data_IF_508937816763
#
_entry.id   IF_508937816763
#
_cell.length_a   1.000
_cell.length_b   1.000
_cell.length_c   1.000
_cell.angle_alpha   90.00
_cell.angle_beta   90.00
_cell.angle_gamma   90.00
#
_symmetry.space_group_name_H-M   'P 1'
#
loop_
_entity.id
_entity.type
_entity.pdbx_description
1 polymer ?
#
# COMPACT_ATOMS: atom_id res chain seq x y z
N UNK A 1 -19.83 5.41 -13.29
CA UNK A 1 -18.07 5.50 -13.22
C UNK A 1 -17.78 6.43 -12.66
N UNK A 2 -17.23 6.83 -11.96
CA UNK A 2 -16.34 8.23 -11.11
C UNK A 2 -15.11 7.53 -10.31
N UNK A 3 -14.31 8.36 -11.15
CA UNK A 3 -12.86 7.85 -10.77
C UNK A 3 -12.75 8.98 -9.62
N UNK A 4 -12.04 8.06 -8.23
CA UNK A 4 -12.03 8.91 -7.05
C UNK A 4 -10.66 8.55 -6.63
N UNK A 5 -9.89 10.08 -6.47
CA UNK A 5 -8.41 9.79 -5.70
C UNK A 5 -8.56 9.13 -4.68
N UNK A 6 -7.58 8.27 -4.48
CA UNK A 6 -7.42 7.42 -3.21
C UNK A 6 -5.67 7.58 -2.97
N UNK A 7 -5.45 7.37 -1.62
CA UNK A 7 -4.06 7.10 -1.12
C UNK A 7 -4.02 5.81 -0.44
N UNK A 8 -3.18 5.00 -0.71
CA UNK A 8 -4.01 3.56 -0.15
C UNK A 8 -2.17 3.37 0.57
N UNK A 9 -1.43 4.04 0.88
CA UNK A 9 0.08 3.75 1.68
C UNK A 9 0.10 4.90 2.66
N UNK A 10 0.00 5.13 4.30
CA UNK A 10 0.24 6.05 4.78
C UNK A 10 0.39 5.54 6.64
N UNK A 11 1.47 6.25 7.00
CA UNK A 11 1.64 6.25 8.44
C UNK A 11 1.58 6.91 9.13
N UNK A 12 1.62 6.31 10.51
CA UNK A 12 1.22 7.44 11.77
C UNK A 12 1.99 7.31 12.81
N UNK A 13 1.62 8.16 13.89
CA UNK A 13 2.82 7.88 15.00
C UNK A 13 3.00 6.56 15.52
N UNK A 14 1.75 5.59 15.21
CA UNK A 14 1.72 4.29 15.76
C UNK A 14 2.80 3.39 15.05
N UNK A 15 3.53 3.75 13.88
CA UNK A 15 4.72 3.17 13.43
C UNK A 15 5.58 4.28 13.30
N UNK A 16 5.91 4.80 12.01
CA UNK A 16 7.28 5.93 11.66
C UNK A 16 6.65 7.13 10.91
N UNK A 17 5.70 7.33 11.17
CA UNK A 17 5.01 8.60 10.73
C UNK A 17 4.88 9.69 12.10
N UNK A 18 4.66 11.10 11.39
CA UNK A 18 4.90 11.93 12.38
C UNK A 18 3.12 12.83 12.55
N UNK A 19 2.02 11.57 11.79
CA UNK A 19 1.09 12.02 12.34
C UNK A 19 0.34 11.22 13.04
N UNK A 20 -0.53 11.87 14.01
CA UNK A 20 -1.73 11.45 14.31
C UNK A 20 -2.73 10.47 13.62
N UNK A 21 -3.49 9.78 13.85
CA UNK A 21 -4.28 8.96 12.90
C UNK A 21 -5.49 10.58 12.20
N UNK A 22 -5.70 10.92 13.26
CA UNK A 22 -6.96 12.49 12.98
C UNK A 22 -6.06 13.60 12.03
N UNK A 23 -5.08 13.73 12.13
CA UNK A 23 -3.89 14.81 11.95
C UNK A 23 -3.91 14.29 10.36
N UNK A 24 -3.95 12.78 10.19
CA UNK A 24 -3.70 12.34 8.56
C UNK A 24 -4.65 12.07 7.79
N UNK A 25 -6.00 12.06 8.12
CA UNK A 25 -7.22 12.11 8.24
C UNK A 25 -7.52 13.49 7.83
N UNK A 26 -7.60 14.40 8.33
CA UNK A 26 -7.30 16.31 7.73
C UNK A 26 -6.76 16.33 6.85
N UNK A 27 -5.52 15.82 6.63
CA UNK A 27 -4.64 16.51 5.62
C UNK A 27 -5.15 15.54 4.42
N UNK A 28 -5.83 14.61 3.99
CA UNK A 28 -6.10 13.53 3.37
C UNK A 28 -7.47 14.49 3.18
N UNK A 29 -8.52 15.07 3.66
CA UNK A 29 -9.22 16.07 3.07
C UNK A 29 -9.01 16.96 2.64
N UNK A 30 -8.02 18.06 3.09
CA UNK A 30 -7.11 18.88 2.54
C UNK A 30 -6.67 18.77 1.09
N UNK A 31 -6.17 17.47 0.92
CA UNK A 31 -5.43 17.05 -0.20
C UNK A 31 -6.35 16.76 -1.11
N UNK A 32 -8.08 17.02 -1.25
CA UNK A 32 -9.17 16.31 -1.69
C UNK A 32 -9.07 15.08 -1.97
N UNK A 33 -8.38 14.04 -1.15
CA UNK A 33 -8.51 12.68 -1.28
C UNK A 33 -10.23 12.17 -0.73
N UNK A 34 -10.80 11.21 -1.41
CA UNK A 34 -11.47 10.41 -1.48
C UNK A 34 -11.75 9.43 -0.19
N UNK A 35 -10.96 8.43 -0.51
CA UNK A 35 -10.64 7.88 1.18
C UNK A 35 -8.80 7.59 1.03
N UNK A 36 -8.66 6.88 2.24
CA UNK A 36 -7.46 6.77 2.78
C UNK A 36 -7.47 5.04 3.14
N UNK A 37 -5.97 4.69 2.92
CA UNK A 37 -5.72 3.61 3.62
C UNK A 37 -4.52 3.53 4.90
N UNK A 38 -5.02 3.16 6.34
CA UNK A 38 -4.16 3.18 7.06
C UNK A 38 -3.57 2.27 7.38
N UNK A 39 -2.02 2.15 6.64
CA UNK A 39 -1.19 1.24 6.77
C UNK A 39 0.09 1.23 7.52
N UNK A 40 0.43 1.26 8.91
CA UNK A 40 1.49 1.26 9.93
C UNK A 40 2.42 0.31 9.62
N UNK A 41 3.65 0.10 9.84
CA UNK A 41 4.48 -0.63 9.80
C UNK A 41 4.46 -2.01 11.38
N UNK A 42 3.78 -3.30 10.54
CA UNK A 42 4.06 -4.61 11.35
C UNK A 42 2.99 -3.81 12.85
N UNK A 43 2.05 -3.15 12.53
CA UNK A 43 1.05 -2.85 13.77
C UNK A 43 -0.24 -2.24 13.13
N UNK A 44 -1.75 -2.62 14.02
CA UNK A 44 -2.43 -2.70 13.84
C UNK A 44 -3.13 -1.26 14.60
N UNK A 45 -2.18 -0.50 15.63
CA UNK A 45 -2.87 -0.27 17.25
C UNK A 45 -3.23 1.25 16.71
N UNK A 46 -3.43 1.94 15.15
CA UNK A 46 -3.54 3.08 14.63
C UNK A 46 -5.69 3.11 14.40
N UNK A 47 -5.78 1.52 14.13
CA UNK A 47 -7.56 1.73 14.03
C UNK A 47 -8.54 1.58 14.27
N UNK A 48 -8.32 1.76 15.23
CA UNK A 48 -9.16 2.05 16.95
C UNK A 48 -9.35 3.77 16.44
N UNK A 49 -8.22 4.46 16.21
CA UNK A 49 -8.81 5.86 16.15
C UNK A 49 -9.41 6.77 14.79
N UNK A 50 -9.28 5.37 13.95
CA UNK A 50 -9.84 6.13 12.20
C UNK A 50 -11.33 6.15 12.39
N UNK A 51 -11.89 7.88 12.08
CA UNK A 51 -13.22 8.35 11.98
C UNK A 51 -13.42 8.36 10.66
N UNK A 52 -14.52 7.42 10.19
CA UNK A 52 -15.12 7.40 9.16
C UNK A 52 -15.81 8.61 8.66
N UNK A 53 -16.82 9.52 9.87
CA UNK A 53 -16.76 10.38 9.11
C UNK A 53 -15.96 11.83 8.76
N UNK A 54 -14.95 11.53 9.11
CA UNK A 54 -13.72 12.87 8.66
C UNK A 54 -13.47 12.39 6.83
N UNK A 55 -13.24 10.72 6.95
CA UNK A 55 -12.84 10.55 5.75
C UNK A 55 -13.12 9.18 5.48
N UNK A 56 -13.77 8.21 4.56
CA UNK A 56 -13.82 6.78 4.81
C UNK A 56 -12.45 6.37 4.55
N UNK A 57 -11.76 5.42 5.69
CA UNK A 57 -11.08 4.57 5.66
C UNK A 57 -10.51 3.06 5.20
N UNK A 58 -9.25 2.64 4.73
CA UNK A 58 -9.42 0.86 4.88
C UNK A 58 -8.52 1.00 5.87
N UNK A 59 -8.73 -0.01 6.76
CA UNK A 59 -7.48 -0.24 7.30
C UNK A 59 -6.85 -1.36 7.03
N UNK A 60 -5.41 -1.08 6.99
CA UNK A 60 -4.67 -2.11 6.57
C UNK A 60 -3.23 -1.75 7.51
N UNK A 61 -2.36 -2.63 7.15
CA UNK A 61 -1.31 -2.73 7.36
C UNK A 61 0.49 -2.76 6.28
N UNK A 62 1.56 -2.04 6.42
CA UNK A 62 2.26 -2.54 5.58
C UNK A 62 3.09 -3.35 6.38
N UNK A 63 3.36 -4.79 5.94
CA UNK A 63 4.17 -5.99 6.25
C UNK A 63 5.58 -5.43 5.94
N UNK A 64 6.10 -5.00 6.46
CA UNK A 64 7.90 -4.48 6.87
C UNK A 64 8.76 -5.95 6.87
N UNK A 65 9.22 -6.02 6.10
CA UNK A 65 10.45 -7.34 6.32
C UNK A 65 11.87 -7.01 5.41
N UNK A 66 12.58 -7.88 5.68
CA UNK A 66 13.89 -7.67 5.22
C UNK A 66 13.77 -8.27 3.95
N UNK A 67 12.86 -8.80 3.22
CA UNK A 67 12.44 -9.36 2.01
C UNK A 67 11.94 -8.63 0.99
N UNK A 68 11.47 -6.97 1.52
CA UNK A 68 10.32 -6.06 1.23
C UNK A 68 9.27 -6.03 1.90
N UNK A 69 8.75 -5.13 1.35
CA UNK A 69 7.30 -4.72 1.71
C UNK A 69 5.95 -4.80 1.40
N UNK A 70 4.73 -5.32 2.04
CA UNK A 70 3.61 -6.02 1.49
C UNK A 70 2.49 -5.30 2.16
N UNK A 71 1.78 -4.39 1.28
CA UNK A 71 0.29 -4.00 2.15
C UNK A 71 -0.53 -4.87 2.00
N UNK A 72 -1.12 -4.97 3.03
CA UNK A 72 -2.55 -5.95 3.77
C UNK A 72 -3.42 -5.04 3.71
N UNK A 73 -4.06 -4.77 2.51
CA UNK A 73 -5.62 -3.86 2.97
C UNK A 73 -6.79 -5.06 2.98
N UNK A 74 -7.49 -4.51 3.94
CA UNK A 74 -8.93 -4.84 4.36
C UNK A 74 -9.03 -6.04 5.15
N UNK A 75 -7.91 -6.78 5.35
CA UNK A 75 -8.49 -8.19 6.20
C UNK A 75 -9.10 -8.31 7.18
N UNK A 76 -9.90 -9.39 7.06
CA UNK A 76 -10.96 -9.54 8.57
C UNK A 76 -10.22 -10.13 9.84
N UNK A 77 -9.19 -10.65 9.79
CA UNK A 77 -8.36 -11.73 10.83
C UNK A 77 -6.89 -11.41 10.48
N UNK A 78 -6.07 -11.72 11.65
CA UNK A 78 -5.09 -11.60 11.79
C UNK A 78 -3.93 -12.73 10.89
N UNK A 79 -2.88 -12.04 10.39
CA UNK A 79 -2.26 -13.17 9.24
C UNK A 79 -0.65 -12.76 9.75
N UNK A 80 -0.32 -13.96 10.18
CA UNK A 80 1.27 -13.68 10.85
C UNK A 80 1.86 -13.58 9.76
N UNK A 81 3.16 -12.47 9.69
CA UNK A 81 4.02 -12.07 8.66
C UNK A 81 5.78 -12.29 9.21
N UNK A 82 5.42 -12.41 10.29
CA UNK A 82 7.06 -12.62 11.37
C UNK A 82 7.54 -14.09 10.35
N UNK A 83 7.17 -14.74 10.36
CA UNK A 83 7.66 -16.00 9.03
C UNK A 83 7.49 -16.01 7.75
N UNK A 84 7.32 -14.46 6.95
CA UNK A 84 7.69 -14.37 5.95
C UNK A 84 8.79 -14.87 5.58
N UNK A 85 8.98 -15.38 4.13
CA UNK A 85 10.57 -16.38 3.40
C UNK A 85 10.29 -16.00 2.20
N UNK A 86 11.44 -15.64 1.03
CA UNK A 86 11.05 -15.49 0.54
C UNK A 86 10.68 -17.06 -0.75
N UNK A 87 10.85 -18.08 -0.21
CA UNK A 87 10.12 -19.25 -1.05
C UNK A 87 8.46 -19.78 0.11
N UNK A 88 7.72 -19.18 0.88
CA UNK A 88 7.00 -19.22 1.27
C UNK A 88 5.82 -17.85 1.22
N UNK A 89 6.33 -16.95 0.44
CA UNK A 89 5.34 -15.90 0.45
C UNK A 89 4.03 -16.02 -0.73
N UNK A 90 3.96 -16.89 -1.06
CA UNK A 90 2.31 -17.30 -1.94
C UNK A 90 1.48 -17.77 -1.10
N UNK A 91 2.25 -18.84 0.02
CA UNK A 91 1.40 -19.27 1.00
C UNK A 91 1.00 -18.00 1.66
N UNK A 92 1.39 -17.26 2.38
CA UNK A 92 1.33 -16.22 2.97
C UNK A 92 0.15 -15.21 2.53
N UNK A 93 0.74 -15.03 0.94
CA UNK A 93 -0.52 -14.31 0.12
C UNK A 93 -1.64 -14.74 0.08
N UNK A 94 -2.08 -16.07 0.30
CA UNK A 94 -2.91 -16.89 0.09
C UNK A 94 -3.97 -17.18 1.30
N UNK A 95 -3.09 -16.86 2.67
CA UNK A 95 -4.06 -16.75 3.99
C UNK A 95 -4.46 -15.46 4.33
N UNK A 96 -3.72 -14.44 3.73
CA UNK A 96 -4.66 -12.88 3.39
C UNK A 96 -5.53 -12.88 2.72
N UNK A 97 -5.56 -13.26 1.64
CA UNK A 97 -6.99 -13.57 0.87
C UNK A 97 -7.76 -15.02 1.47
N UNK A 98 -7.51 -15.49 1.74
CA UNK A 98 -8.42 -16.29 2.70
C UNK A 98 -9.30 -15.65 3.61
N UNK A 99 -8.95 -14.53 4.54
CA UNK A 99 -9.55 -13.59 5.34
C UNK A 99 -9.88 -12.32 4.61
N UNK A 100 -10.11 -12.47 3.68
CA UNK A 100 -10.36 -11.17 2.90
C UNK A 100 -9.83 -9.91 2.29
N UNK A 101 -8.79 -10.36 2.74
CA UNK A 101 -7.77 -8.98 2.41
C UNK A 101 -7.02 -9.03 0.96
N UNK A 102 -6.90 -7.79 0.12
CA UNK A 102 -6.40 -7.67 -0.73
C UNK A 102 -4.77 -6.99 -0.22
N UNK A 103 -3.63 -7.96 -1.81
CA UNK A 103 -2.01 -7.89 -1.46
C UNK A 103 -1.77 -6.53 -2.61
N UNK A 104 -0.93 -6.02 -1.91
CA UNK A 104 -0.04 -5.39 -2.84
C UNK A 104 1.23 -4.59 -2.42
N UNK A 105 2.55 -4.98 -3.81
CA UNK A 105 3.52 -4.87 -3.48
C UNK A 105 4.01 -3.51 -3.08
N UNK A 106 4.50 -3.08 -2.04
CA UNK A 106 5.07 -1.94 -1.99
C UNK A 106 6.42 -1.38 -2.84
N UNK A 107 6.31 -0.39 -2.86
CA UNK A 107 7.64 0.14 -4.24
C UNK A 107 8.48 -0.72 -4.09
N UNK A 108 8.41 -1.51 -4.68
CA UNK A 108 9.13 -2.94 -5.04
C UNK A 108 10.43 -3.07 -5.52
N UNK A 109 11.36 -2.30 -5.91
CA UNK A 109 13.11 -1.46 -5.95
C UNK A 109 13.30 -0.44 -4.90
N UNK A 110 12.54 0.03 -4.38
CA UNK A 110 13.31 1.00 -3.38
C UNK A 110 14.23 0.34 -2.13
N UNK A 111 15.37 0.82 -1.51
CA UNK A 111 16.04 0.85 -0.80
C UNK A 111 15.37 1.20 0.39
N UNK A 112 15.85 0.25 1.56
CA UNK A 112 15.57 0.94 2.32
C UNK A 112 16.47 2.07 3.66
N UNK A 113 16.02 2.67 4.31
CA UNK A 113 17.21 3.52 4.59
C UNK A 113 16.70 3.27 6.54
N UNK A 114 17.59 2.33 7.75
CA UNK A 114 18.95 1.79 6.93
C UNK A 114 18.14 0.45 6.29
N UNK A 115 19.30 0.31 4.97
CA UNK A 115 19.64 -1.02 4.35
C UNK A 115 18.92 -2.23 5.11
N UNK A 116 19.30 -2.64 6.31
CA UNK A 116 18.20 -3.73 7.26
C UNK A 116 17.11 -3.64 7.01
N UNK A 117 16.38 -2.39 6.92
CA UNK A 117 14.81 -2.83 6.71
C UNK A 117 14.15 -3.34 6.06
N UNK A 118 14.95 -3.63 4.83
CA UNK A 118 14.76 -4.06 3.70
C UNK A 118 14.06 -3.10 2.26
N UNK A 119 13.24 -3.34 1.90
CA UNK A 119 12.18 -2.15 1.10
C UNK A 119 12.31 -3.11 -0.52
N UNK A 120 13.65 -3.35 -0.91
CA UNK A 120 13.60 -3.70 -2.18
C UNK A 120 12.71 -5.54 -2.18
N UNK A 121 12.12 -5.48 -3.11
CA UNK A 121 11.57 -7.01 -3.04
C UNK A 121 11.98 -8.20 -3.51
N UNK A 122 12.42 -9.03 -2.59
CA UNK A 122 13.28 -10.13 -2.75
C UNK A 122 12.15 -11.56 -2.85
N UNK A 123 11.05 -11.43 -2.59
CA UNK A 123 10.19 -12.70 -2.16
C UNK A 123 9.87 -13.45 -3.41
N UNK A 124 9.77 -14.42 -3.46
CA UNK A 124 9.92 -14.95 -4.89
C UNK A 124 8.19 -15.27 -4.98
N UNK A 125 7.66 -14.58 -5.84
CA UNK A 125 5.93 -14.97 -6.10
C UNK A 125 5.87 -15.92 -7.54
N UNK A 126 5.56 -16.80 -7.55
CA UNK A 126 5.38 -17.94 -8.18
C UNK A 126 3.97 -17.76 -8.89
N UNK A 127 2.73 -17.23 -8.26
CA UNK A 127 1.65 -16.86 -8.35
C UNK A 127 0.80 -15.47 -8.82
N UNK A 128 1.11 -14.59 -9.06
CA UNK A 128 0.94 -13.42 -9.55
C UNK A 128 -0.75 -13.21 -9.72
N UNK A 129 -1.01 -14.51 -9.55
CA UNK A 129 -2.88 -14.34 -9.85
C UNK A 129 -3.72 -13.66 -8.06
N UNK A 130 -2.91 -14.13 -7.50
CA UNK A 130 -3.20 -13.37 -5.68
C UNK A 130 -2.68 -12.48 -5.41
N UNK A 131 -1.49 -11.59 -6.39
CA UNK A 131 -1.23 -10.14 -5.92
C UNK A 131 -2.58 -9.15 -6.83
N UNK A 132 -2.46 -8.10 -6.24
CA UNK A 132 -4.45 -7.35 -6.86
C UNK A 132 -3.57 -6.20 -7.03
N UNK A 133 -2.37 -5.43 -6.70
CA UNK A 133 -1.50 -4.31 -7.33
C UNK A 133 -0.48 -4.42 -6.79
N UNK A 134 0.73 -3.52 -7.78
CA UNK A 134 2.01 -2.90 -7.78
C UNK A 134 1.87 -1.46 -7.09
N UNK A 135 2.72 -1.13 -6.16
CA UNK A 135 2.80 0.27 -6.74
C UNK A 135 4.40 0.67 -7.94
N UNK A 136 3.47 1.24 -8.83
CA UNK A 136 4.60 1.36 -9.89
C UNK A 136 4.97 2.88 -9.91
N UNK A 137 4.85 3.68 -8.87
CA UNK A 137 5.11 4.87 -8.79
C UNK A 137 4.81 4.95 -7.10
N UNK A 138 5.96 5.66 -6.37
CA UNK A 138 6.57 5.56 -5.53
C UNK A 138 7.07 7.35 -4.90
N UNK A 139 6.75 8.26 -4.06
CA UNK A 139 7.00 8.71 -3.35
C UNK A 139 7.08 10.04 -4.95
N UNK A 140 7.75 10.98 -4.42
CA UNK A 140 7.99 12.32 -5.40
C UNK A 140 8.97 11.88 -6.99
N UNK A 141 8.10 12.07 -7.95
CA UNK A 141 8.70 11.64 -9.51
C UNK A 141 10.02 11.71 -9.61
N UNK A 142 10.91 12.27 -8.79
CA UNK A 142 12.16 12.95 -9.37
C UNK A 142 13.10 12.38 -8.61
N UNK A 143 12.71 11.51 -6.97
CA UNK A 143 13.42 11.22 -6.60
C UNK A 143 14.06 9.57 -6.87
N UNK A 144 12.86 9.24 -6.75
CA UNK A 144 12.87 7.39 -7.21
C UNK A 144 12.46 7.64 -8.74
N UNK A 145 13.05 7.84 -9.36
CA UNK A 145 12.94 7.95 -11.04
C UNK A 145 12.86 6.44 -11.44
N UNK A 146 14.39 5.68 -10.82
CA UNK A 146 14.73 4.58 -11.66
C UNK A 146 14.09 3.44 -10.84
N UNK A 147 13.80 3.55 -9.75
CA UNK A 147 12.81 2.59 -9.19
C UNK A 147 11.64 2.72 -9.55
N UNK A 148 11.01 3.82 -9.94
CA UNK A 148 9.41 3.47 -10.22
C UNK A 148 9.97 3.32 -11.80
N UNK A 149 10.52 3.80 -12.81
CA UNK A 149 11.05 3.32 -14.05
C UNK A 149 10.78 1.55 -13.92
N UNK A 150 11.94 0.69 -13.33
CA UNK A 150 11.46 -0.67 -12.95
C UNK A 150 10.48 -1.41 -12.88
N UNK A 151 9.98 -0.62 -11.56
CA UNK A 151 8.27 -1.18 -11.21
C UNK A 151 7.79 -1.10 -12.30
N UNK A 152 7.35 0.03 -13.01
CA UNK A 152 6.62 0.01 -14.73
C UNK A 152 6.74 -1.16 -15.18
N UNK A 153 8.33 -1.21 -15.55
CA UNK A 153 8.84 -2.39 -16.19
C UNK A 153 8.36 -4.11 -15.43
N UNK A 154 8.37 -4.28 -14.53
CA UNK A 154 7.72 -5.71 -13.89
C UNK A 154 6.34 -5.40 -13.85
N UNK A 155 5.65 -4.61 -13.43
CA UNK A 155 4.07 -4.78 -13.95
C UNK A 155 3.50 -4.80 -15.10
N UNK A 156 4.31 -4.08 -16.50
CA UNK A 156 3.94 -4.19 -18.05
C UNK A 156 4.39 -5.59 -18.35
N UNK A 157 5.71 -5.86 -17.78
CA UNK A 157 5.73 -7.60 -18.32
C UNK A 157 4.83 -9.26 -17.65
N UNK A 158 4.31 -8.47 -16.46
CA UNK A 158 3.53 -9.44 -15.53
C UNK A 158 2.03 -9.14 -16.52
N UNK A 159 1.68 -8.41 -17.19
CA UNK A 159 0.39 -7.80 -17.66
C UNK A 159 0.52 -8.57 -19.34
N UNK A 160 2.01 -8.36 -19.84
CA UNK A 160 1.97 -9.03 -21.07
C UNK A 160 1.89 -10.61 -20.52
N UNK A 161 2.30 -11.12 -19.51
CA UNK A 161 2.08 -12.70 -19.57
C UNK A 161 0.39 -13.18 -18.94
N UNK A 162 -0.24 -11.97 -19.32
CA UNK A 162 -1.79 -12.34 -19.15
C UNK A 162 -2.12 -11.98 -17.53
N UNK A 163 -1.52 -11.99 -16.86
CA UNK A 163 -1.62 -11.26 -15.21
C UNK A 163 -2.29 -9.95 -15.02
N UNK A 164 -3.72 -9.70 -14.12
CA UNK A 164 -4.31 -8.78 -14.14
C UNK A 164 -4.32 -8.46 -12.76
N UNK A 165 -3.29 -7.33 -12.43
CA UNK A 165 -2.86 -6.73 -11.59
C UNK A 165 -2.93 -5.39 -11.61
N UNK A 166 -3.43 -4.65 -10.57
CA UNK A 166 -3.69 -2.94 -10.92
C UNK A 166 -2.26 -2.69 -10.78
N UNK A 167 -1.92 -1.16 -11.55
CA UNK A 167 -1.07 -0.53 -11.15
C UNK A 167 -1.58 0.97 -10.13
N UNK A 168 -0.63 0.83 -8.90
CA UNK A 168 -1.11 1.92 -8.02
C UNK A 168 -0.01 3.16 -7.26
N UNK A 169 -0.30 4.17 -7.40
CA UNK A 169 0.76 5.06 -6.75
C UNK A 169 0.57 5.23 -5.07
N UNK A 170 2.10 4.66 -4.56
CA UNK A 170 2.02 5.05 -3.59
C UNK A 170 3.04 6.16 -2.48
N UNK A 171 2.60 6.94 -1.83
CA UNK A 171 3.15 8.04 -1.61
C UNK A 171 4.14 7.74 -0.31
N UNK A 172 3.71 6.88 0.49
CA UNK A 172 3.74 6.14 1.39
C UNK A 172 4.27 7.47 2.39
N UNK A 173 2.94 8.06 2.83
CA UNK A 173 3.11 9.24 3.20
C UNK A 173 2.93 9.10 4.82
N UNK A 174 4.27 9.76 5.05
CA UNK A 174 5.04 9.50 6.77
C UNK A 174 4.56 11.14 7.39
N UNK A 175 4.39 12.32 6.42
CA UNK A 175 4.36 13.55 7.31
C UNK A 175 4.40 14.58 6.21
N UNK A 176 3.77 15.84 6.82
CA UNK A 176 3.31 17.23 6.03
C UNK A 176 4.33 17.55 5.22
N UNK A 177 3.85 17.49 3.98
CA UNK A 177 5.03 17.59 2.94
C UNK A 177 4.91 19.17 2.61
N UNK A 178 6.15 20.08 2.49
CA UNK A 178 5.87 21.38 2.14
C UNK A 178 5.66 22.10 0.57
N UNK A 179 6.36 21.01 0.47
CA UNK A 179 6.68 21.24 -1.84
C UNK A 179 6.23 20.04 -2.44
N UNK A 180 5.76 20.26 -3.40
CA UNK A 180 5.45 19.15 -4.14
C UNK A 180 4.10 18.43 -4.65
N UNK A 181 3.95 17.94 -6.58
CA UNK A 181 2.53 17.75 -6.89
C UNK A 181 3.10 16.57 -6.49
N UNK A 182 2.21 15.48 -5.70
CA UNK A 182 2.06 14.35 -5.97
C UNK A 182 1.16 13.73 -6.08
N UNK A 183 1.27 12.25 -6.69
CA UNK A 183 0.20 11.59 -7.61
C UNK A 183 -0.78 11.07 -6.64
N UNK A 184 -1.69 10.52 -7.01
CA UNK A 184 -2.80 9.67 -6.24
C UNK A 184 -3.33 8.46 -6.99
N UNK A 185 -3.48 7.28 -6.45
CA UNK A 185 -4.33 6.60 -7.42
C UNK A 185 -5.85 6.90 -7.23
N UNK A 186 -5.88 6.74 -8.81
CA UNK A 186 -7.69 6.43 -8.93
C UNK A 186 -8.27 5.66 -9.23
N UNK A 187 -9.53 5.36 -7.98
CA UNK A 187 -9.93 3.87 -8.45
C UNK A 187 -11.67 4.59 -9.37
N UNK A 188 -12.05 3.54 -9.91
CA UNK A 188 -13.36 3.51 -10.33
C UNK A 188 -13.85 2.77 -9.97
N UNK A 189 -14.76 3.51 -8.89
CA UNK A 189 -16.26 2.45 -8.07
C UNK A 189 -17.35 3.10 -7.89
N UNK A 190 -18.36 2.45 -7.42
CA UNK A 190 -19.71 2.66 -7.45
C UNK A 190 -20.02 3.67 -6.39
N UNK A 191 -19.43 3.18 -5.07
CA UNK A 191 -19.52 3.96 -3.86
C UNK A 191 -18.05 4.76 -3.08
N UNK A 192 -18.01 5.28 -2.56
CA UNK A 192 -17.14 5.68 -1.78
C UNK A 192 -16.96 4.77 -0.32
N UNK A 193 -16.96 3.35 -0.68
CA UNK A 193 -16.35 2.64 0.81
C UNK A 193 -15.11 1.85 0.26
N UNK A 194 -14.70 1.34 1.63
CA UNK A 194 -13.17 0.45 1.75
C UNK A 194 -13.89 -0.62 0.32
N UNK A 195 -14.95 -1.11 1.08
CA UNK A 195 -15.30 -2.41 0.43
C UNK A 195 -15.44 -2.34 -1.34
N UNK A 196 -15.69 -0.71 -1.97
CA UNK A 196 -15.90 -0.49 -3.27
C UNK A 196 -14.50 -0.14 -3.66
N UNK A 197 -13.20 0.00 -3.27
CA UNK A 197 -12.16 0.78 -3.48
C UNK A 197 -11.26 -1.29 -3.58
N UNK A 198 -11.23 -1.92 -2.76
CA UNK A 198 -10.99 -3.29 -2.55
C UNK A 198 -11.53 -4.38 -3.60
N UNK A 199 -12.65 -4.29 -4.33
CA UNK A 199 -13.20 -5.03 -5.89
C UNK A 199 -12.09 -5.16 -6.95
#
# INVERSE_FOLDING_TARGET
>A
MSYLPCELHCHTIHSDGDFTVSELQKAAVDDHLAIIALTDHNTFSGWDELDDNIIPAIRGIEWTTYFGHMLVLGANDFVDWRDAQPDNIDEKIKQVKAVGGIVGIAHPYQLGSPLCTGGRWEFNVRDWRNVDYIEVWHQNLYSAKRENERALELWTSLLDKGYKIAATYGRDWHREETSGHYGCTYVDVDDISAKSVMR
#
